data_IF_148501651701
#
_entry.id   IF_148501651701
#
_cell.length_a   1.000
_cell.length_b   1.000
_cell.length_c   1.000
_cell.angle_alpha   90.00
_cell.angle_beta   90.00
_cell.angle_gamma   90.00
#
_symmetry.space_group_name_H-M   'P 1'
#
loop_
_entity.id
_entity.type
_entity.pdbx_description
1 polymer ?
#
# COMPACT_ATOMS: atom_id res chain seq x y z
N UNK A 1 48.61 -40.61 37.71
CA UNK A 1 49.06 -40.81 39.41
C UNK A 1 50.27 -39.29 39.63
N UNK A 2 49.89 -38.69 40.84
CA UNK A 2 50.40 -37.52 41.79
C UNK A 2 50.51 -36.96 40.76
N UNK A 3 50.75 -35.63 41.87
CA UNK A 3 50.16 -35.28 42.89
C UNK A 3 49.50 -33.52 43.40
N UNK A 4 49.09 -33.27 44.32
CA UNK A 4 48.40 -31.78 44.44
C UNK A 4 49.18 -30.77 44.86
N UNK A 5 48.87 -29.58 44.89
CA UNK A 5 49.16 -28.64 45.93
C UNK A 5 49.57 -27.18 45.97
N UNK A 6 48.57 -26.54 46.34
CA UNK A 6 49.24 -25.07 47.18
C UNK A 6 49.54 -23.87 45.95
N UNK A 7 48.68 -22.65 45.86
CA UNK A 7 48.50 -20.98 46.88
C UNK A 7 49.67 -21.06 46.83
N UNK A 8 49.11 -19.41 46.35
CA UNK A 8 48.59 -18.44 46.69
C UNK A 8 48.14 -16.94 45.56
N UNK A 9 47.38 -16.58 45.57
CA UNK A 9 47.20 -14.67 46.04
C UNK A 9 48.16 -13.74 45.10
N UNK A 10 47.35 -12.72 44.23
CA UNK A 10 47.05 -11.54 45.03
C UNK A 10 46.54 -10.53 43.66
N UNK A 11 45.68 -10.02 43.73
CA UNK A 11 44.63 -8.57 43.56
C UNK A 11 45.14 -8.41 42.05
N UNK A 12 44.66 -7.66 41.18
CA UNK A 12 42.97 -6.73 41.31
C UNK A 12 42.48 -5.94 39.81
N UNK A 13 41.29 -5.59 39.27
CA UNK A 13 40.10 -5.56 40.24
C UNK A 13 38.99 -5.64 39.53
N UNK A 14 37.51 -5.44 39.44
CA UNK A 14 36.13 -4.93 38.68
C UNK A 14 36.68 -4.28 36.90
N UNK A 15 35.12 -4.65 36.27
CA UNK A 15 34.22 -4.59 36.88
C UNK A 15 33.07 -5.93 35.77
N UNK A 16 31.76 -6.30 36.51
CA UNK A 16 31.29 -7.20 35.90
C UNK A 16 29.95 -7.12 35.46
N UNK A 17 29.20 -7.73 35.03
CA UNK A 17 28.34 -7.68 33.87
C UNK A 17 26.87 -8.41 35.55
N UNK A 18 26.53 -7.55 36.16
CA UNK A 18 25.53 -7.78 36.62
C UNK A 18 24.49 -7.97 36.36
N UNK A 19 24.38 -9.14 35.83
CA UNK A 19 22.73 -9.80 35.65
C UNK A 19 21.93 -9.60 37.36
N UNK A 20 20.97 -8.61 37.18
CA UNK A 20 20.13 -8.98 38.13
C UNK A 20 18.40 -9.27 37.92
N UNK A 21 19.00 -10.90 38.52
CA UNK A 21 17.86 -11.79 39.06
C UNK A 21 16.32 -11.64 39.07
N UNK A 22 15.79 -12.91 39.17
CA UNK A 22 14.39 -13.15 39.24
C UNK A 22 13.40 -12.18 40.22
N UNK A 23 12.08 -12.06 39.34
CA UNK A 23 11.05 -12.40 40.38
C UNK A 23 10.35 -13.70 40.10
N UNK A 24 10.22 -14.71 40.88
CA UNK A 24 9.30 -16.13 40.28
C UNK A 24 7.99 -15.75 40.90
N UNK A 25 6.92 -15.79 39.70
CA UNK A 25 5.46 -16.08 40.08
C UNK A 25 4.91 -17.41 39.44
N UNK A 26 5.23 -18.32 40.06
CA UNK A 26 4.50 -19.80 39.31
C UNK A 26 3.38 -19.61 37.83
N UNK A 27 4.23 -20.44 37.19
CA UNK A 27 3.55 -21.56 36.43
C UNK A 27 2.11 -21.33 36.41
N UNK A 28 1.44 -21.22 35.68
CA UNK A 28 0.27 -22.66 35.10
C UNK A 28 -0.74 -22.61 33.58
N UNK A 29 0.51 -23.65 33.16
CA UNK A 29 0.10 -24.44 31.80
C UNK A 29 -1.07 -25.75 32.08
N UNK A 30 -2.19 -25.72 31.68
CA UNK A 30 -3.17 -26.99 31.57
C UNK A 30 -3.75 -26.77 30.49
N UNK A 31 -3.33 -27.71 29.50
CA UNK A 31 -4.25 -28.50 28.13
C UNK A 31 -4.43 -29.90 28.98
N UNK A 32 -5.51 -30.27 29.54
CA UNK A 32 -6.55 -31.22 29.66
C UNK A 32 -7.81 -31.17 29.87
N UNK A 33 -8.74 -32.22 28.88
CA UNK A 33 -9.99 -31.87 29.11
C UNK A 33 -9.87 -33.80 30.28
N UNK A 34 -10.76 -33.34 30.94
CA UNK A 34 -11.44 -33.93 32.14
C UNK A 34 -12.56 -33.58 32.94
N UNK A 35 -13.64 -34.31 32.77
CA UNK A 35 -14.99 -33.79 33.15
C UNK A 35 -15.06 -33.50 34.69
N UNK A 36 -15.69 -31.99 35.14
CA UNK A 36 -16.48 -31.97 35.63
C UNK A 36 -17.32 -30.40 35.80
N UNK A 37 -18.46 -30.64 35.90
CA UNK A 37 -19.53 -29.08 35.56
C UNK A 37 -19.12 -27.72 36.45
N UNK A 38 -18.70 -27.18 35.87
CA UNK A 38 -18.69 -25.79 36.10
C UNK A 38 -18.34 -24.73 35.03
N UNK A 39 -19.54 -23.54 35.23
CA UNK A 39 -19.81 -22.79 34.05
C UNK A 39 -18.70 -22.53 33.16
N UNK A 40 -18.55 -22.52 32.07
CA UNK A 40 -17.89 -22.14 30.97
C UNK A 40 -17.69 -20.17 30.50
N UNK A 41 -18.61 -19.72 30.96
CA UNK A 41 -19.10 -18.24 30.78
C UNK A 41 -18.63 -17.70 31.58
N UNK A 42 -17.63 -17.56 32.59
CA UNK A 42 -17.05 -16.74 33.34
C UNK A 42 -15.47 -16.57 32.75
N UNK A 43 -14.68 -17.24 31.95
CA UNK A 43 -13.39 -16.82 31.76
C UNK A 43 -13.14 -16.37 30.57
N UNK A 44 -13.68 -15.38 29.62
CA UNK A 44 -13.48 -14.71 29.02
C UNK A 44 -13.86 -12.77 29.34
N UNK A 45 -12.87 -12.16 29.10
CA UNK A 45 -12.49 -10.41 29.65
C UNK A 45 -13.16 -9.65 28.39
N UNK A 46 -13.74 -10.45 27.51
CA UNK A 46 -14.32 -9.92 26.42
C UNK A 46 -15.61 -9.37 26.38
N UNK A 47 -15.49 -8.05 27.63
CA UNK A 47 -16.44 -7.42 27.36
C UNK A 47 -16.82 -6.01 26.71
N UNK A 48 -18.21 -6.20 25.83
CA UNK A 48 -19.02 -4.74 25.28
C UNK A 48 -18.57 -5.06 23.86
N UNK A 49 -18.66 -5.38 23.05
CA UNK A 49 -18.73 -5.98 22.06
C UNK A 49 -20.77 -6.50 21.61
N UNK A 50 -20.92 -5.50 21.02
CA UNK A 50 -22.53 -5.56 20.39
C UNK A 50 -22.86 -7.16 20.23
N UNK A 51 -23.64 -8.06 20.67
CA UNK A 51 -24.08 -9.38 20.49
C UNK A 51 -24.23 -9.39 18.68
N UNK A 52 -24.72 -8.29 18.31
CA UNK A 52 -24.68 -8.20 16.38
C UNK A 52 -23.46 -8.22 15.85
N UNK A 53 -22.87 -7.13 15.86
CA UNK A 53 -21.11 -7.13 15.59
C UNK A 53 -20.41 -8.23 15.96
N UNK A 54 -20.27 -9.01 16.92
CA UNK A 54 -19.82 -9.77 17.80
C UNK A 54 -19.63 -10.78 16.07
N UNK A 55 -21.17 -11.49 16.22
CA UNK A 55 -21.68 -12.62 15.39
C UNK A 55 -20.95 -12.06 13.84
N UNK A 56 -21.13 -10.41 13.57
CA UNK A 56 -20.87 -10.37 11.82
C UNK A 56 -19.36 -10.28 11.97
N UNK A 57 -18.40 -10.53 12.80
CA UNK A 57 -16.85 -10.77 12.78
C UNK A 57 -16.98 -11.97 13.14
N UNK A 58 -17.41 -12.52 13.81
CA UNK A 58 -16.86 -14.20 13.46
C UNK A 58 -17.19 -14.70 12.64
N UNK A 59 -18.59 -14.72 11.98
CA UNK A 59 -19.26 -15.49 10.41
C UNK A 59 -18.07 -14.85 8.92
N UNK A 60 -17.67 -13.60 9.60
CA UNK A 60 -16.27 -13.48 8.31
C UNK A 60 -15.19 -13.88 8.54
N UNK A 61 -15.32 -14.34 9.55
CA UNK A 61 -13.85 -14.69 10.14
C UNK A 61 -12.47 -13.34 10.50
N UNK A 62 -12.84 -12.83 10.74
CA UNK A 62 -12.40 -11.53 11.23
C UNK A 62 -11.94 -11.45 12.89
N UNK A 63 -11.68 -12.43 13.32
CA UNK A 63 -11.04 -12.70 14.17
C UNK A 63 -10.05 -13.24 14.01
N UNK A 64 -8.66 -13.57 14.44
CA UNK A 64 -7.61 -13.68 14.31
C UNK A 64 -7.58 -15.42 15.47
N UNK A 65 -7.82 -16.44 14.01
CA UNK A 65 -7.86 -17.62 14.97
C UNK A 65 -6.83 -18.72 15.56
N UNK A 66 -5.35 -17.56 15.65
CA UNK A 66 -4.41 -17.60 15.90
C UNK A 66 -3.98 -16.34 16.71
N UNK A 67 -4.39 -16.62 18.50
CA UNK A 67 -3.98 -15.42 19.70
C UNK A 67 -2.39 -14.84 19.09
N UNK A 68 -1.18 -15.36 18.49
CA UNK A 68 -0.05 -14.79 18.35
C UNK A 68 -0.02 -13.90 17.24
N UNK A 69 -1.31 -14.26 16.16
CA UNK A 69 -1.22 -13.06 15.46
C UNK A 69 -2.17 -11.71 15.69
N UNK A 70 -2.89 -11.79 16.31
CA UNK A 70 -4.03 -10.64 16.98
C UNK A 70 -2.79 -9.25 17.15
N UNK A 71 -3.11 -8.21 16.89
CA UNK A 71 -2.66 -6.94 16.72
C UNK A 71 -3.06 -6.54 17.87
N UNK A 72 -3.10 -6.37 19.21
CA UNK A 72 -3.41 -5.84 20.20
C UNK A 72 -2.98 -4.23 20.57
N UNK A 73 -3.60 -3.24 20.02
CA UNK A 73 -3.41 -2.34 19.52
C UNK A 73 -3.80 -1.17 20.77
N UNK A 74 -4.84 -1.94 20.93
CA UNK A 74 -6.06 -0.97 22.03
C UNK A 74 -5.34 -1.28 23.54
N UNK A 75 -5.06 -2.82 23.92
CA UNK A 75 -4.89 -3.90 24.90
C UNK A 75 -6.35 -4.51 25.19
N UNK A 76 -7.25 -4.51 24.29
CA UNK A 76 -8.46 -4.87 24.15
C UNK A 76 -8.59 -6.10 23.02
N UNK A 77 -7.35 -6.20 22.24
CA UNK A 77 -7.63 -7.02 20.90
C UNK A 77 -7.87 -5.96 20.02
N UNK A 78 -7.52 -6.97 18.96
CA UNK A 78 -7.59 -6.33 17.44
C UNK A 78 -9.08 -5.41 16.86
N UNK A 79 -10.15 -5.90 17.51
CA UNK A 79 -11.16 -5.01 17.36
C UNK A 79 -11.56 -4.29 18.65
N UNK A 80 -12.45 -3.38 18.15
CA UNK A 80 -13.20 -2.86 20.09
C UNK A 80 -14.49 -1.77 19.93
N UNK A 81 -15.10 -2.28 20.47
CA UNK A 81 -16.12 -1.32 20.50
C UNK A 81 -15.77 -0.54 21.70
N UNK A 82 -16.01 1.23 21.30
CA UNK A 82 -15.86 2.10 22.23
C UNK A 82 -17.13 2.53 22.96
N UNK A 83 -17.39 3.25 24.54
CA UNK A 83 -18.86 3.90 24.58
C UNK A 83 -18.23 5.31 24.35
N UNK A 84 -19.44 6.10 24.14
CA UNK A 84 -19.02 7.84 24.39
C UNK A 84 -18.47 8.10 25.27
N UNK A 85 -18.37 7.46 26.22
CA UNK A 85 -17.91 7.75 27.57
C UNK A 85 -16.03 7.90 27.78
N UNK A 86 -15.74 6.46 26.99
CA UNK A 86 -14.30 6.45 26.79
C UNK A 86 -13.56 7.32 25.27
N UNK A 87 -14.68 8.44 24.98
CA UNK A 87 -13.87 9.13 23.99
C UNK A 87 -12.46 9.98 24.34
N UNK A 88 -12.21 10.33 25.67
CA UNK A 88 -11.31 10.99 26.03
C UNK A 88 -10.19 10.25 26.21
N UNK A 89 -10.06 8.74 27.07
CA UNK A 89 -9.42 7.53 26.61
C UNK A 89 -8.72 6.87 25.07
N UNK A 90 -9.86 7.27 24.53
CA UNK A 90 -9.45 6.95 22.71
C UNK A 90 -8.41 7.77 22.15
N UNK A 91 -9.01 9.34 22.60
CA UNK A 91 -8.17 10.62 22.34
C UNK A 91 -6.77 10.08 22.46
N UNK A 92 -6.23 9.95 24.05
CA UNK A 92 -4.98 9.27 24.45
C UNK A 92 -4.64 8.59 24.02
N UNK A 93 -5.33 7.43 23.77
CA UNK A 93 -4.48 6.19 22.82
C UNK A 93 -4.35 6.19 21.66
N UNK A 94 -5.05 7.30 21.07
CA UNK A 94 -4.75 7.87 19.35
C UNK A 94 -4.42 9.08 19.30
N UNK A 95 -4.04 10.00 19.55
CA UNK A 95 -3.39 11.55 19.30
C UNK A 95 -3.72 11.52 17.93
N UNK A 96 -4.58 12.53 17.21
CA UNK A 96 -4.24 12.99 15.97
C UNK A 96 -3.25 13.74 15.72
N UNK A 97 -2.40 13.64 14.60
CA UNK A 97 -1.33 14.90 14.51
C UNK A 97 -1.99 15.62 13.46
N UNK A 98 -3.04 14.94 11.71
CA UNK A 98 -2.58 15.34 10.89
C UNK A 98 -4.04 14.84 10.07
N UNK A 99 -4.66 15.98 9.23
CA UNK A 99 -6.21 15.21 8.66
C UNK A 99 -5.57 14.84 7.22
N UNK A 100 -5.31 14.14 6.79
CA UNK A 100 -5.05 13.35 5.28
C UNK A 100 -5.88 13.63 4.45
N UNK A 101 -7.42 13.16 4.29
CA UNK A 101 -7.75 13.67 3.67
C UNK A 101 -9.70 13.63 3.87
N UNK A 102 -10.59 13.95 3.24
CA UNK A 102 -11.94 13.77 3.82
C UNK A 102 -12.98 13.84 2.68
N UNK A 103 -13.97 13.06 3.10
CA UNK A 103 -15.31 12.75 1.83
C UNK A 103 -16.55 12.82 2.37
N UNK A 104 -17.84 13.30 1.88
CA UNK A 104 -19.02 13.36 2.74
C UNK A 104 -19.07 12.12 3.73
N UNK A 105 -18.64 11.11 3.41
CA UNK A 105 -19.00 9.45 4.49
C UNK A 105 -17.61 9.29 5.48
N UNK A 106 -16.62 9.61 4.57
CA UNK A 106 -15.52 8.88 5.57
C UNK A 106 -14.39 10.54 5.67
N UNK A 107 -13.45 10.09 6.67
CA UNK A 107 -12.67 11.09 7.09
C UNK A 107 -11.18 10.28 7.56
N UNK A 108 -10.07 10.34 7.01
CA UNK A 108 -8.48 9.89 6.74
C UNK A 108 -7.67 11.36 7.53
N UNK A 109 -7.04 10.47 8.88
CA UNK A 109 -6.57 11.12 9.48
C UNK A 109 -5.49 10.61 10.08
N UNK A 110 -3.75 10.66 10.20
CA UNK A 110 -2.90 10.35 10.54
C UNK A 110 -2.76 10.25 12.45
N UNK A 111 -2.61 9.21 12.93
CA UNK A 111 -3.21 9.13 14.49
C UNK A 111 -1.75 8.59 15.20
N UNK A 112 -1.24 9.40 15.86
CA UNK A 112 -0.07 8.26 16.69
C UNK A 112 -0.76 7.62 18.12
N UNK A 113 -0.56 6.13 17.43
CA UNK A 113 -1.04 5.10 18.32
C UNK A 113 0.47 4.75 19.60
N UNK A 114 0.73 4.71 20.48
CA UNK A 114 1.77 4.89 21.55
C UNK A 114 3.19 5.51 21.11
N UNK A 115 3.84 5.04 20.24
CA UNK A 115 4.60 5.37 19.35
C UNK A 115 5.15 5.18 18.01
N UNK A 116 3.68 4.81 17.15
CA UNK A 116 3.40 4.34 15.60
C UNK A 116 2.71 5.48 15.41
N UNK A 117 3.31 5.58 13.91
CA UNK A 117 1.93 6.54 12.99
C UNK A 117 1.17 5.68 12.37
N UNK A 118 -0.30 5.96 12.22
CA UNK A 118 -1.15 4.79 11.86
C UNK A 118 -2.24 5.76 11.00
N UNK A 119 -3.08 5.65 10.08
CA UNK A 119 -3.87 6.35 9.06
C UNK A 119 -5.23 5.59 9.76
N UNK A 120 -5.46 6.58 10.30
CA UNK A 120 -7.19 6.13 10.64
C UNK A 120 -8.20 6.75 9.63
N UNK A 121 -9.08 5.86 8.83
CA UNK A 121 -9.89 5.85 8.28
C UNK A 121 -11.28 5.72 8.97
N UNK A 122 -12.07 6.70 9.36
CA UNK A 122 -13.25 6.69 10.35
C UNK A 122 -14.16 7.05 9.32
N UNK A 123 -15.15 5.75 9.18
CA UNK A 123 -16.58 6.03 7.98
C UNK A 123 -17.67 6.11 8.93
N UNK A 124 -18.90 7.14 8.20
CA UNK A 124 -19.76 7.46 9.18
C UNK A 124 -20.73 6.17 8.50
N UNK A 125 -21.20 5.23 9.38
CA UNK A 125 -22.38 4.14 9.18
C UNK A 125 -24.21 4.97 9.44
N UNK A 126 -24.86 4.81 8.15
CA UNK A 126 -25.98 5.75 8.03
C UNK A 126 -26.71 4.17 7.39
N UNK A 127 -28.37 4.49 7.71
CA UNK A 127 -29.20 4.06 7.10
C UNK A 127 -28.84 3.35 5.70
N UNK A 128 -27.83 4.10 4.96
CA UNK A 128 -27.35 3.85 3.36
C UNK A 128 -26.24 3.33 3.14
N UNK A 129 -25.54 3.10 4.88
CA UNK A 129 -23.91 2.11 4.50
C UNK A 129 -24.16 1.64 5.52
N UNK A 130 -24.03 0.51 5.75
CA UNK A 130 -24.39 -0.25 7.08
C UNK A 130 -23.32 -0.92 7.71
N UNK A 131 -23.37 -0.76 9.30
CA UNK A 131 -22.24 -1.63 9.73
C UNK A 131 -21.69 -2.85 9.09
N UNK A 132 -22.44 -3.62 8.36
CA UNK A 132 -22.16 -4.79 7.46
C UNK A 132 -21.20 -4.70 6.80
N UNK A 133 -21.77 -3.47 5.70
CA UNK A 133 -20.67 -3.33 4.61
C UNK A 133 -19.54 -2.57 5.22
N UNK A 134 -19.57 -1.72 6.21
CA UNK A 134 -18.05 -0.92 6.72
C UNK A 134 -17.49 -2.27 7.12
N UNK A 135 -18.00 -3.34 7.78
CA UNK A 135 -16.82 -4.67 7.81
C UNK A 135 -16.66 -5.97 6.70
N UNK A 136 -17.29 -5.87 5.37
CA UNK A 136 -16.87 -6.39 4.24
C UNK A 136 -15.86 -5.29 4.23
N UNK A 137 -15.25 -4.39 4.12
CA UNK A 137 -13.92 -3.32 3.50
C UNK A 137 -13.03 -3.76 4.66
N UNK A 138 -13.02 -4.14 6.10
CA UNK A 138 -11.92 -5.03 6.64
C UNK A 138 -12.29 -6.02 6.75
N UNK A 139 -13.06 -7.01 5.94
CA UNK A 139 -12.85 -8.22 5.83
C UNK A 139 -11.79 -8.78 4.64
N UNK A 140 -12.27 -7.62 3.51
CA UNK A 140 -10.71 -7.86 2.21
C UNK A 140 -9.56 -7.45 2.45
N UNK A 141 -9.66 -6.49 3.32
CA UNK A 141 -8.25 -6.28 3.52
C UNK A 141 -7.34 -6.71 4.40
N UNK A 142 -8.28 -7.66 5.52
CA UNK A 142 -7.43 -8.72 6.55
C UNK A 142 -6.87 -9.86 6.00
N UNK A 143 -7.46 -10.36 4.58
CA UNK A 143 -7.01 -11.36 3.96
C UNK A 143 -6.04 -11.45 3.04
N UNK A 144 -5.43 -9.91 3.11
CA UNK A 144 -4.16 -9.53 1.98
C UNK A 144 -3.03 -8.88 2.99
N UNK A 145 -1.86 -9.82 2.81
CA UNK A 145 -0.45 -9.35 3.19
C UNK A 145 0.34 -9.09 2.49
N UNK A 146 1.07 -7.91 2.46
CA UNK A 146 2.48 -7.87 1.51
C UNK A 146 2.71 -6.52 1.44
N UNK A 147 4.35 -6.12 1.66
CA UNK A 147 4.87 -5.40 1.95
C UNK A 147 4.57 -3.80 0.45
N UNK A 148 3.78 -4.01 0.09
CA UNK A 148 2.86 -3.09 -0.55
C UNK A 148 2.00 -3.30 -0.96
N UNK A 149 1.40 -3.61 0.27
CA UNK A 149 -0.18 -3.20 0.42
C UNK A 149 -0.38 -2.50 1.53
N UNK A 150 -1.19 -1.61 1.74
CA UNK A 150 -1.68 -1.47 3.25
C UNK A 150 -2.16 -2.01 3.72
N UNK A 151 -1.81 -2.46 5.21
CA UNK A 151 -2.56 -3.17 6.17
C UNK A 151 -3.48 -2.70 7.21
N UNK A 152 -4.29 -3.39 7.42
CA UNK A 152 -5.55 -3.62 8.92
C UNK A 152 -4.11 -3.86 10.24
N UNK A 153 -4.31 -2.57 10.89
CA UNK A 153 -3.61 -2.53 12.63
C UNK A 153 -4.29 -3.09 13.22
N UNK A 154 -6.22 -2.54 12.98
CA UNK A 154 -7.42 -2.96 13.71
C UNK A 154 -8.26 -2.18 13.78
N UNK A 155 -9.20 -2.12 14.08
CA UNK A 155 -10.56 -1.43 14.03
C UNK A 155 -11.27 -1.17 15.36
N UNK A 156 -12.27 0.12 15.39
CA UNK A 156 -13.04 -0.03 16.31
C UNK A 156 -14.06 0.81 16.30
N UNK A 157 -15.32 0.48 16.73
CA UNK A 157 -16.73 1.51 16.30
C UNK A 157 -16.18 2.39 17.51
N UNK A 158 -17.18 3.57 17.50
CA UNK A 158 -17.42 4.05 18.72
C UNK A 158 -18.88 5.43 17.80
N UNK A 159 -20.29 5.31 18.95
CA UNK A 159 -21.03 5.60 18.30
C UNK A 159 -21.88 4.74 17.04
N UNK A 160 -21.81 5.50 15.82
CA UNK A 160 -22.33 5.31 14.63
C UNK A 160 -20.86 4.95 13.99
N UNK A 161 -20.08 5.50 14.20
CA UNK A 161 -18.65 5.58 12.76
C UNK A 161 -17.73 4.50 13.25
N UNK A 162 -17.56 3.78 12.06
CA UNK A 162 -16.28 2.41 12.22
C UNK A 162 -15.06 3.26 11.80
N UNK A 163 -14.18 3.35 12.32
CA UNK A 163 -12.58 3.47 12.51
C UNK A 163 -11.66 2.49 11.97
N UNK A 164 -10.95 2.21 10.71
CA UNK A 164 -9.93 1.40 10.76
C UNK A 164 -8.36 1.89 10.49
N UNK A 165 -7.81 1.06 11.65
CA UNK A 165 -6.64 2.03 11.70
C UNK A 165 -5.54 0.72 10.65
N UNK A 166 -4.63 1.79 9.82
CA UNK A 166 -4.34 1.07 8.51
C UNK A 166 -2.82 1.49 8.65
N UNK A 167 -1.76 0.85 7.95
CA UNK A 167 0.03 1.01 8.02
C UNK A 167 0.15 0.95 6.96
N UNK A 168 1.26 1.98 6.01
CA UNK A 168 1.70 2.72 7.13
C UNK A 168 0.72 4.20 6.73
N UNK A 169 1.19 5.41 7.39
CA UNK A 169 0.70 6.67 6.77
C UNK A 169 2.05 6.55 5.67
N UNK A 170 1.16 7.41 4.67
CA UNK A 170 2.03 8.20 3.52
C UNK A 170 1.75 9.20 3.41
N UNK A 171 2.63 10.22 3.25
CA UNK A 171 2.57 11.64 2.82
C UNK A 171 1.96 11.86 1.50
N UNK A 172 1.83 11.03 0.48
CA UNK A 172 0.82 11.70 -0.86
C UNK A 172 0.17 10.59 -1.29
N UNK A 173 -0.44 10.40 -2.25
CA UNK A 173 -0.79 9.46 -3.68
C UNK A 173 -0.25 9.56 -4.51
N UNK A 174 0.04 8.39 -5.47
CA UNK A 174 0.59 8.53 -6.82
C UNK A 174 0.27 9.43 -7.57
N UNK A 175 -1.16 10.27 -7.71
CA UNK A 175 -1.63 11.36 -8.61
C UNK A 175 -0.61 12.72 -8.06
N UNK A 176 -0.95 13.12 -6.84
CA UNK A 176 -0.05 14.49 -6.57
C UNK A 176 0.57 13.64 -6.59
N UNK A 177 2.32 13.48 -5.98
CA UNK A 177 3.44 12.74 -5.88
C UNK A 177 3.73 12.55 -7.63
N UNK A 178 3.03 12.59 -8.91
CA UNK A 178 3.30 12.65 -10.18
C UNK A 178 3.21 14.02 -10.52
N UNK A 179 2.16 14.68 -9.89
CA UNK A 179 1.95 16.07 -10.40
C UNK A 179 2.67 17.13 -9.67
N UNK A 180 3.85 16.66 -8.70
CA UNK A 180 4.53 17.07 -8.19
C UNK A 180 5.97 17.33 -8.87
N UNK A 181 6.36 16.10 -9.24
CA UNK A 181 7.51 15.98 -10.08
C UNK A 181 8.27 16.73 -11.31
N UNK A 182 7.57 17.78 -11.53
CA UNK A 182 8.26 18.62 -12.19
C UNK A 182 9.29 19.75 -11.66
N UNK A 183 10.59 19.29 -12.86
CA UNK A 183 12.01 19.65 -12.00
C UNK A 183 12.20 21.00 -11.56
N UNK A 184 11.41 22.28 -12.49
CA UNK A 184 11.25 23.71 -12.15
C UNK A 184 10.94 23.68 -10.64
N UNK A 185 10.29 22.88 -9.97
CA UNK A 185 9.93 22.84 -8.33
C UNK A 185 10.38 22.37 -7.67
N UNK A 186 11.62 21.35 -7.58
CA UNK A 186 12.20 20.51 -7.16
C UNK A 186 13.34 20.45 -7.05
N UNK A 187 14.78 20.33 -5.60
CA UNK A 187 15.85 20.20 -5.89
C UNK A 187 16.01 18.96 -6.79
N UNK A 188 17.65 19.12 -7.05
CA UNK A 188 18.16 18.31 -8.18
C UNK A 188 17.86 16.81 -7.40
N UNK A 189 18.79 16.66 -5.99
CA UNK A 189 18.43 15.01 -5.22
C UNK A 189 16.84 14.42 -5.36
N UNK A 190 15.92 15.35 -4.61
CA UNK A 190 14.81 15.25 -4.87
C UNK A 190 14.12 14.33 -5.45
N UNK A 191 13.73 15.34 -7.09
CA UNK A 191 13.53 14.97 -8.31
C UNK A 191 13.76 13.63 -8.44
N UNK A 192 15.32 13.53 -8.39
CA UNK A 192 16.08 11.99 -9.00
C UNK A 192 15.47 10.84 -7.98
N UNK A 193 15.24 11.01 -6.94
CA UNK A 193 15.05 10.13 -5.73
C UNK A 193 13.10 9.90 -6.14
N UNK A 194 12.24 10.56 -6.28
CA UNK A 194 10.91 10.69 -6.66
C UNK A 194 10.71 9.66 -7.90
N UNK A 195 11.59 10.47 -9.10
CA UNK A 195 11.43 9.69 -10.61
C UNK A 195 12.19 8.09 -10.43
N UNK A 196 13.03 8.15 -9.70
CA UNK A 196 14.23 6.53 -9.31
C UNK A 196 13.02 5.76 -9.00
N UNK A 197 12.01 6.13 -7.64
CA UNK A 197 11.26 5.37 -6.84
C UNK A 197 10.11 4.75 -7.57
N UNK A 198 9.38 5.84 -8.50
CA UNK A 198 8.31 5.33 -9.66
C UNK A 198 8.78 4.65 -10.30
N UNK A 199 10.09 4.36 -11.00
CA UNK A 199 10.54 3.13 -11.78
C UNK A 199 10.40 2.09 -11.01
N UNK A 200 11.19 1.95 -10.00
CA UNK A 200 11.65 1.04 -9.55
C UNK A 200 10.31 0.22 -8.18
N UNK A 201 9.23 1.40 -8.45
CA UNK A 201 8.10 1.01 -8.06
C UNK A 201 6.81 0.11 -8.43
N UNK A 202 7.24 0.41 -10.07
CA UNK A 202 6.73 -0.84 -10.89
C UNK A 202 5.99 -2.03 -10.68
N UNK A 203 7.79 -3.02 -10.34
CA UNK A 203 7.48 -4.01 -10.24
C UNK A 203 6.81 -4.43 -8.76
N UNK A 204 7.15 -3.25 -7.98
CA UNK A 204 6.08 -3.51 -6.39
C UNK A 204 4.64 -4.07 -7.19
N UNK A 205 4.42 -3.31 -7.70
CA UNK A 205 2.59 -2.69 -8.04
C UNK A 205 2.06 -4.02 -8.76
N UNK A 206 3.28 -4.87 -9.73
CA UNK A 206 2.73 -5.94 -10.20
C UNK A 206 3.18 -6.98 -9.21
N UNK A 207 3.63 -7.23 -8.44
CA UNK A 207 3.88 -8.34 -6.71
C UNK A 207 2.99 -7.92 -6.08
N UNK A 208 2.47 -6.79 -6.00
CA UNK A 208 1.15 -6.67 -5.17
C UNK A 208 -0.31 -7.14 -5.54
N UNK A 209 -0.45 -6.54 -6.92
CA UNK A 209 -1.43 -7.19 -7.93
C UNK A 209 -1.60 -8.59 -7.85
N UNK A 210 -0.15 -9.38 -8.31
CA UNK A 210 -0.24 -10.67 -8.12
C UNK A 210 -0.75 -11.20 -6.86
N UNK A 211 -0.51 -10.63 -5.58
CA UNK A 211 -0.82 -11.63 -4.21
C UNK A 211 -2.65 -10.67 -3.89
N UNK A 212 -2.98 -9.96 -4.68
CA UNK A 212 -4.31 -9.64 -4.87
C UNK A 212 -5.37 -10.71 -5.50
N UNK A 213 -4.55 -11.31 -6.31
CA UNK A 213 -5.06 -12.32 -7.48
C UNK A 213 -5.45 -13.12 -7.24
N UNK A 214 -4.43 -13.77 -6.23
CA UNK A 214 -3.65 -14.89 -6.08
C UNK A 214 -4.98 -15.59 -4.62
N UNK A 215 -5.10 -14.55 -4.27
CA UNK A 215 -6.08 -14.50 -2.66
C UNK A 215 -7.93 -14.26 -3.20
N UNK A 216 -8.04 -14.42 -4.57
CA UNK A 216 -9.13 -14.93 -5.16
C UNK A 216 -9.63 -13.12 -4.77
N UNK A 217 -9.06 -12.06 -4.97
CA UNK A 217 -9.40 -10.58 -5.00
C UNK A 217 -10.03 -10.03 -6.04
N UNK A 218 -10.66 -9.13 -6.40
CA UNK A 218 -10.73 -8.26 -7.16
C UNK A 218 -10.63 -6.61 -6.62
N UNK A 219 -9.63 -5.87 -6.77
CA UNK A 219 -9.66 -4.10 -6.00
C UNK A 219 -10.14 -3.79 -6.79
N UNK A 220 -11.08 -3.71 -7.93
CA UNK A 220 -11.97 -2.93 -8.67
C UNK A 220 -12.02 -1.36 -8.73
N UNK A 221 -10.79 -0.33 -7.85
CA UNK A 221 -10.76 0.74 -8.05
C UNK A 221 -8.94 1.31 -8.01
N UNK A 222 -8.67 0.60 -9.11
CA UNK A 222 -7.31 0.45 -9.12
C UNK A 222 -7.31 2.30 -10.10
N UNK A 223 -5.89 3.03 -9.03
CA UNK A 223 -6.12 4.78 -9.84
C UNK A 223 -5.00 5.15 -8.93
N UNK A 224 -4.37 5.93 -9.96
CA UNK A 224 -3.37 6.70 -8.91
C UNK A 224 -3.36 6.92 -7.10
N UNK A 225 -4.73 7.35 -7.41
CA UNK A 225 -5.32 8.41 -5.83
C UNK A 225 -5.33 6.84 -4.98
N UNK A 226 -5.38 5.89 -5.13
CA UNK A 226 -5.45 4.74 -4.92
C UNK A 226 -3.85 4.03 -3.93
N UNK A 227 -3.26 4.51 -4.98
CA UNK A 227 -1.71 3.86 -4.65
C UNK A 227 -1.26 5.28 -4.07
N UNK A 228 -0.97 4.82 -2.63
CA UNK A 228 0.02 5.55 -1.79
C UNK A 228 1.56 5.75 -2.00
N UNK A 229 1.97 6.84 -1.36
CA UNK A 229 3.51 6.98 -1.73
C UNK A 229 4.05 7.20 -0.59
N UNK A 230 5.15 6.30 0.22
CA UNK A 230 5.70 7.03 1.22
C UNK A 230 6.88 7.54 1.32
N UNK A 231 7.62 8.21 1.89
CA UNK A 231 9.28 8.51 2.11
C UNK A 231 9.43 6.83 3.25
N UNK A 232 10.50 6.68 2.59
CA UNK A 232 11.59 5.47 3.63
C UNK A 232 12.81 5.43 3.71
N UNK A 233 13.27 6.85 3.45
CA UNK A 233 14.66 7.50 3.11
C UNK A 233 15.10 6.91 5.11
N UNK A 234 14.29 7.47 5.91
CA UNK A 234 15.09 7.09 7.66
C UNK A 234 14.37 6.05 8.19
N UNK A 235 13.44 5.30 7.68
CA UNK A 235 13.24 3.94 8.08
C UNK A 235 13.73 3.11 7.79
N UNK A 236 13.69 1.68 8.47
CA UNK A 236 13.95 0.53 7.96
C UNK A 236 13.46 -1.00 7.34
N UNK A 237 11.86 -0.35 7.03
CA UNK A 237 11.11 -0.80 5.70
C UNK A 237 12.07 -1.61 4.62
N UNK A 238 11.81 -2.63 4.63
CA UNK A 238 12.25 -3.49 3.49
C UNK A 238 11.84 -2.88 1.91
N UNK A 239 12.58 -1.87 1.95
CA UNK A 239 12.56 -1.04 0.51
C UNK A 239 13.21 -1.27 -0.49
N UNK A 240 12.84 -0.99 -2.22
CA UNK A 240 13.82 -1.16 -3.53
C UNK A 240 14.72 -0.72 -3.24
N UNK A 241 16.39 -1.41 -3.15
CA UNK A 241 17.47 -1.21 -3.13
C UNK A 241 17.50 -0.21 -3.91
N UNK A 242 17.82 1.39 -3.15
CA UNK A 242 17.89 2.59 -3.73
C UNK A 242 16.55 3.49 -3.42
N UNK A 243 16.05 2.74 -3.82
CA UNK A 243 14.54 3.84 -3.35
C UNK A 243 14.51 4.63 -2.33
N UNK A 244 13.80 5.57 -2.39
CA UNK A 244 13.41 6.66 -1.64
C UNK A 244 12.17 6.86 -1.09
N UNK A 245 11.13 6.28 -2.09
CA UNK A 245 10.10 6.09 -1.83
C UNK A 245 9.73 4.85 -2.07
N UNK A 246 8.43 4.67 -1.30
CA UNK A 246 7.64 3.12 -1.44
C UNK A 246 5.97 3.66 -2.01
N UNK A 247 5.79 2.25 -2.96
CA UNK A 247 4.43 2.64 -3.01
C UNK A 247 3.64 1.48 -2.26
N UNK A 248 1.98 1.65 -2.27
CA UNK A 248 1.74 0.66 -1.53
C UNK A 248 0.44 0.69 -2.42
N UNK A 249 -0.39 -0.17 -2.33
CA UNK A 249 -2.25 -0.21 -3.11
C UNK A 249 -3.04 0.12 -1.46
N UNK A 250 -4.04 0.47 -1.88
CA UNK A 250 -4.31 0.76 -1.10
C UNK A 250 -6.36 0.96 -1.13
N UNK A 251 -7.48 1.46 -0.04
CA UNK A 251 -8.86 1.79 -0.46
C UNK A 251 -9.43 0.49 -1.29
N UNK A 252 -9.80 -0.31 -0.38
CA UNK A 252 -10.42 -1.83 -1.02
C UNK A 252 -12.12 -1.50 -0.61
N UNK A 253 -12.63 -0.33 -0.33
CA UNK A 253 -13.52 0.02 0.02
C UNK A 253 -15.02 -0.63 -0.93
N UNK A 254 -14.36 -0.78 -2.40
CA UNK A 254 -15.22 -1.67 -3.30
C UNK A 254 -14.92 -3.22 -3.69
N UNK A 255 -13.67 -3.21 -2.97
CA UNK A 255 -13.51 -4.54 -3.51
C UNK A 255 -13.64 -5.75 -2.91
N UNK A 256 -14.09 -7.24 -3.64
CA UNK A 256 -14.52 -8.41 -3.47
C UNK A 256 -13.39 -9.36 -3.44
N UNK A 257 -13.28 -10.30 -2.40
CA UNK A 257 -13.13 -11.59 -2.51
C UNK A 257 -14.30 -13.17 -3.06
N UNK A 258 -14.11 -13.77 -3.39
CA UNK A 258 -14.29 -14.91 -4.16
C UNK A 258 -14.03 -16.69 -3.84
N UNK A 259 -14.53 -17.25 -4.61
CA UNK A 259 -14.33 -18.67 -3.91
C UNK A 259 -13.70 -19.61 -4.64
N UNK A 260 -13.60 -18.85 -5.75
CA UNK A 260 -13.08 -19.53 -7.13
C UNK A 260 -12.68 -18.60 -8.35
N UNK A 261 -11.93 -19.05 -9.41
CA UNK A 261 -11.63 -18.40 -10.41
C UNK A 261 -13.12 -17.56 -11.22
N UNK A 262 -13.46 -18.76 -11.38
CA UNK A 262 -14.93 -18.80 -12.43
C UNK A 262 -15.81 -17.63 -11.43
N UNK A 263 -16.05 -17.34 -9.96
CA UNK A 263 -16.60 -16.55 -8.89
C UNK A 263 -16.21 -15.31 -9.54
N UNK A 264 -15.18 -15.05 -9.58
CA UNK A 264 -14.80 -13.54 -10.27
C UNK A 264 -15.36 -12.97 -11.04
N UNK A 265 -15.90 -14.04 -11.82
CA UNK A 265 -16.70 -13.37 -13.31
C UNK A 265 -18.08 -12.61 -12.64
N UNK A 266 -17.83 -11.84 -12.57
CA UNK A 266 -19.22 -11.27 -12.18
C UNK A 266 -19.99 -10.09 -13.43
N UNK A 267 -21.47 -10.35 -13.06
CA UNK A 267 -22.32 -9.17 -13.69
C UNK A 267 -22.98 -8.34 -12.65
N UNK A 268 -23.71 -7.31 -13.67
CA UNK A 268 -24.52 -6.34 -13.02
C UNK A 268 -23.75 -5.09 -12.41
N UNK A 269 -24.67 -4.20 -11.46
CA UNK A 269 -24.07 -2.43 -11.55
C UNK A 269 -23.19 -2.96 -9.96
N UNK A 270 -22.11 -1.97 -10.19
CA UNK A 270 -21.54 -1.88 -9.19
C UNK A 270 -20.32 -0.23 -9.54
N UNK A 271 -20.35 0.52 -8.42
CA UNK A 271 -19.71 1.33 -8.54
C UNK A 271 -18.12 1.58 -8.96
N UNK A 272 -17.64 1.90 -10.12
CA UNK A 272 -16.40 2.13 -10.29
C UNK A 272 -15.65 3.72 -10.81
N UNK A 273 -14.64 3.87 -11.09
CA UNK A 273 -13.84 5.04 -11.67
C UNK A 273 -14.32 5.31 -12.75
N UNK A 274 -15.18 5.76 -13.41
CA UNK A 274 -14.95 6.04 -14.82
C UNK A 274 -14.11 5.86 -15.76
N UNK A 275 -13.02 6.67 -15.36
CA UNK A 275 -11.77 7.49 -15.90
C UNK A 275 -10.62 5.71 -16.49
N UNK A 276 -10.80 5.08 -15.49
CA UNK A 276 -9.79 3.95 -15.38
C UNK A 276 -10.57 2.37 -15.52
N UNK A 277 -11.67 2.76 -15.82
CA UNK A 277 -12.80 1.51 -15.46
C UNK A 277 -12.30 0.75 -17.05
N UNK A 278 -12.07 -0.86 -16.77
CA UNK A 278 -12.52 -1.61 -18.42
C UNK A 278 -13.18 -1.54 -18.99
N UNK A 279 -12.76 -1.49 -20.19
CA UNK A 279 -14.41 -1.64 -21.33
C UNK A 279 -15.64 -2.52 -20.65
N UNK A 280 -15.36 -3.66 -20.55
CA UNK A 280 -16.30 -5.10 -19.85
C UNK A 280 -16.64 -4.22 -18.79
N UNK A 281 -16.31 -3.11 -17.51
CA UNK A 281 -16.85 -3.06 -16.62
C UNK A 281 -17.22 -1.71 -16.74
N UNK A 282 -17.74 -0.85 -17.86
CA UNK A 282 -18.60 -0.16 -18.52
C UNK A 282 -19.55 -0.32 -19.11
N UNK A 283 -19.47 -1.39 -19.91
CA UNK A 283 -20.67 -1.93 -21.35
C UNK A 283 -21.30 -3.04 -20.00
N UNK A 284 -20.84 -3.27 -18.68
CA UNK A 284 -21.55 -4.38 -17.87
C UNK A 284 -21.52 -5.78 -17.59
N UNK A 285 -20.70 -5.76 -18.74
CA UNK A 285 -20.32 -7.63 -19.35
C UNK A 285 -19.44 -7.95 -18.11
N UNK A 286 -19.61 -9.33 -18.54
CA UNK A 286 -19.04 -10.32 -17.75
C UNK A 286 -17.09 -10.13 -17.13
N UNK A 287 -17.19 -9.00 -15.89
CA UNK A 287 -15.57 -8.86 -15.70
C UNK A 287 -15.28 -10.16 -14.14
N UNK A 288 -14.13 -9.60 -15.05
CA UNK A 288 -12.88 -10.88 -13.94
C UNK A 288 -11.73 -10.10 -13.75
N UNK A 289 -10.63 -10.89 -13.03
CA UNK A 289 -9.66 -10.28 -12.79
C UNK A 289 -9.13 -10.05 -13.69
N UNK A 290 -8.87 -9.41 -15.28
CA UNK A 290 -8.47 -9.27 -16.16
C UNK A 290 -8.91 -7.43 -15.64
N UNK A 291 -9.78 -6.83 -15.10
CA UNK A 291 -10.36 -5.33 -14.76
C UNK A 291 -9.40 -4.82 -14.29
N UNK A 292 -8.94 -5.68 -13.22
CA UNK A 292 -7.79 -4.62 -12.33
C UNK A 292 -6.42 -4.84 -13.19
N UNK A 293 -6.43 -5.29 -14.13
CA UNK A 293 -5.23 -5.12 -14.90
C UNK A 293 -5.08 -4.20 -15.89
N UNK A 294 -5.96 -3.62 -16.62
CA UNK A 294 -6.79 -2.59 -17.48
C UNK A 294 -6.28 -1.87 -16.83
N UNK A 295 -6.70 -1.24 -14.92
CA UNK A 295 -6.64 -0.53 -14.84
C UNK A 295 -5.19 0.06 -13.75
N UNK A 296 -4.63 -0.79 -13.78
CA UNK A 296 -3.02 -0.96 -13.20
C UNK A 296 -2.28 -0.30 -14.70
N UNK A 297 -2.47 -0.96 -15.82
CA UNK A 297 -2.65 -0.38 -17.45
C UNK A 297 -2.40 1.35 -17.36
N UNK A 298 -3.55 1.52 -16.72
CA UNK A 298 -3.53 2.96 -17.61
C UNK A 298 -2.87 3.55 -15.92
N UNK A 299 -2.98 3.59 -14.70
CA UNK A 299 -1.86 3.85 -13.97
C UNK A 299 -0.26 3.84 -14.46
N UNK A 300 0.32 2.77 -15.18
CA UNK A 300 1.29 2.39 -16.10
C UNK A 300 1.62 3.84 -17.46
N UNK A 301 0.56 3.47 -18.28
CA UNK A 301 0.73 5.01 -18.54
C UNK A 301 0.97 6.42 -18.05
N UNK A 302 0.13 6.59 -17.15
CA UNK A 302 0.48 8.15 -16.41
C UNK A 302 1.65 8.05 -15.97
N UNK A 303 2.56 7.20 -15.56
CA UNK A 303 3.96 6.90 -15.06
C UNK A 303 4.66 6.67 -15.94
N UNK A 304 4.91 6.41 -17.40
CA UNK A 304 5.83 6.38 -18.39
C UNK A 304 5.24 7.74 -18.90
N UNK A 305 4.02 8.42 -19.36
CA UNK A 305 4.11 10.02 -19.51
C UNK A 305 4.90 10.77 -18.76
N UNK A 306 4.90 10.52 -17.41
CA UNK A 306 5.89 11.85 -16.51
C UNK A 306 7.35 11.08 -16.61
N UNK A 307 8.03 9.78 -16.60
CA UNK A 307 9.09 9.03 -16.89
C UNK A 307 9.45 9.45 -18.20
N UNK A 308 8.79 9.15 -19.08
CA UNK A 308 9.46 9.47 -20.77
C UNK A 308 9.76 10.93 -20.98
N UNK A 309 8.80 12.02 -20.20
CA UNK A 309 9.32 13.53 -20.69
C UNK A 309 10.17 14.12 -19.90
N UNK A 310 11.11 12.54 -18.73
CA UNK A 310 12.44 13.47 -18.32
C UNK A 310 13.16 12.66 -18.61
N UNK A 311 13.25 11.48 -19.70
CA UNK A 311 14.46 10.54 -20.00
C UNK A 311 14.79 11.00 -21.41
N UNK A 312 14.10 11.39 -22.18
CA UNK A 312 14.12 11.39 -24.08
C UNK A 312 16.06 11.99 -24.07
N UNK A 313 16.26 12.87 -23.70
CA UNK A 313 17.56 13.34 -24.13
C UNK A 313 18.47 12.23 -23.89
N UNK A 314 18.64 11.78 -22.34
CA UNK A 314 19.59 10.65 -21.96
C UNK A 314 19.65 9.30 -23.04
N UNK A 315 18.66 8.98 -23.31
CA UNK A 315 18.45 7.76 -23.99
C UNK A 315 18.79 7.72 -25.82
N UNK A 316 19.27 8.87 -25.98
CA UNK A 316 19.30 8.80 -27.39
C UNK A 316 21.17 8.90 -27.79
N UNK A 317 21.45 8.63 -26.12
CA UNK A 317 22.71 8.19 -25.98
C UNK A 317 23.78 7.60 -25.79
N UNK A 318 22.91 6.67 -25.09
CA UNK A 318 23.89 5.46 -24.37
C UNK A 318 22.53 4.02 -24.53
N UNK A 319 22.66 3.86 -25.76
CA UNK A 319 21.48 2.52 -26.61
C UNK A 319 21.95 1.57 -26.00
N UNK A 320 23.63 0.92 -25.87
CA UNK A 320 23.55 -0.21 -25.12
C UNK A 320 23.04 -0.69 -23.12
N UNK A 321 22.60 -0.66 -22.81
CA UNK A 321 22.32 -0.57 -21.17
C UNK A 321 20.69 -1.67 -21.02
N UNK A 322 20.67 -2.32 -20.05
CA UNK A 322 19.25 -2.91 -19.26
C UNK A 322 18.89 -2.13 -18.05
N UNK A 323 17.41 -2.23 -18.44
CA UNK A 323 16.47 -2.00 -17.52
C UNK A 323 16.86 -1.80 -16.01
N UNK A 324 17.77 -2.46 -15.18
CA UNK A 324 18.50 -2.62 -14.11
C UNK A 324 19.62 -1.88 -14.14
N UNK A 325 20.33 -1.83 -15.08
CA UNK A 325 21.35 -0.85 -15.12
C UNK A 325 21.07 0.84 -15.21
N UNK A 326 20.12 1.29 -15.86
CA UNK A 326 19.28 2.36 -16.14
C UNK A 326 19.12 2.69 -14.79
N UNK A 327 18.36 2.11 -13.55
CA UNK A 327 18.29 2.71 -12.57
C UNK A 327 19.55 2.89 -11.92
N UNK A 328 20.34 2.21 -12.23
CA UNK A 328 21.98 2.54 -11.71
C UNK A 328 23.11 4.20 -11.88
N UNK A 329 22.54 4.20 -13.33
CA UNK A 329 22.97 5.50 -14.14
C UNK A 329 22.19 6.49 -13.68
N UNK A 330 20.41 6.28 -13.42
CA UNK A 330 19.74 7.48 -12.81
C UNK A 330 20.49 8.16 -12.16
N UNK A 331 21.40 7.47 -10.96
CA UNK A 331 22.07 8.45 -9.91
C UNK A 331 23.40 9.80 -10.45
N UNK A 332 23.71 9.34 -11.61
CA UNK A 332 24.93 10.30 -12.10
C UNK A 332 23.97 11.71 -12.96
N UNK A 333 23.63 11.63 -14.20
CA UNK A 333 23.57 12.63 -14.97
C UNK A 333 21.99 13.17 -15.12
N UNK A 334 20.72 12.54 -15.04
CA UNK A 334 19.77 13.04 -16.09
C UNK A 334 18.84 14.37 -16.02
N UNK A 335 19.24 15.09 -14.13
CA UNK A 335 18.77 16.53 -14.26
C UNK A 335 18.94 17.71 -14.95
N UNK A 336 20.58 17.34 -15.23
CA UNK A 336 21.09 18.71 -15.61
C UNK A 336 20.38 19.19 -16.46
N UNK A 337 20.24 17.87 -17.52
CA UNK A 337 19.71 18.12 -19.11
C UNK A 337 18.59 18.75 -18.95
N UNK A 338 17.35 18.01 -17.92
CA UNK A 338 16.19 18.44 -17.82
C UNK A 338 15.99 19.67 -17.35
N UNK A 339 16.83 20.00 -16.85
CA UNK A 339 16.75 21.72 -16.73
C UNK A 339 17.18 22.61 -17.24
N UNK A 340 17.33 22.81 -18.49
CA UNK A 340 17.62 23.65 -19.46
C UNK A 340 16.76 24.03 -20.42
N UNK A 341 15.92 22.89 -20.63
CA UNK A 341 14.14 22.76 -21.76
C UNK A 341 13.83 23.79 -21.12
N UNK A 342 13.46 25.12 -21.84
CA UNK A 342 12.07 25.91 -21.45
C UNK A 342 10.84 24.70 -21.03
N UNK A 343 9.84 24.93 -19.89
CA UNK A 343 9.06 24.15 -19.66
C UNK A 343 7.95 24.63 -20.64
N UNK A 344 7.58 24.37 -22.02
CA UNK A 344 6.03 25.15 -22.21
C UNK A 344 5.30 24.15 -22.01
N UNK A 345 4.09 24.02 -22.77
CA UNK A 345 2.73 23.19 -22.30
C UNK A 345 2.89 21.74 -23.23
N UNK A 346 3.97 21.63 -23.46
CA UNK A 346 3.89 19.97 -24.52
C UNK A 346 4.72 18.82 -23.68
N UNK A 347 4.64 18.85 -22.73
CA UNK A 347 5.45 17.75 -21.46
C UNK A 347 4.24 16.40 -21.90
N UNK A 348 5.00 15.52 -21.91
CA UNK A 348 4.47 14.13 -22.38
C UNK A 348 3.03 13.63 -21.40
N UNK A 349 3.08 14.26 -20.23
CA UNK A 349 1.64 14.28 -19.79
C UNK A 349 1.02 14.94 -19.88
N UNK A 350 1.06 16.58 -20.68
CA UNK A 350 0.47 17.10 -21.10
C UNK A 350 0.13 16.32 -22.48
N UNK A 351 0.52 15.98 -23.12
CA UNK A 351 0.15 15.91 -24.50
C UNK A 351 -0.69 14.61 -24.14
N UNK A 352 -0.51 13.46 -23.59
CA UNK A 352 -1.81 12.65 -22.89
C UNK A 352 -3.18 12.94 -22.28
N UNK A 353 -3.24 14.24 -21.62
CA UNK A 353 -4.40 14.82 -21.23
C UNK A 353 -5.03 15.62 -22.65
N UNK A 354 -4.20 16.28 -23.29
CA UNK A 354 -5.05 16.34 -24.70
C UNK A 354 -5.44 15.12 -25.08
N UNK A 355 -4.61 14.29 -25.50
CA UNK A 355 -5.20 13.00 -26.34
C UNK A 355 -6.64 12.46 -25.51
N UNK A 356 -6.67 12.41 -23.99
CA UNK A 356 -7.83 11.81 -23.79
C UNK A 356 -8.93 13.34 -23.98
N UNK A 357 -8.84 14.17 -23.63
CA UNK A 357 -9.71 15.48 -24.18
C UNK A 357 -10.09 15.41 -25.37
N UNK A 358 -9.11 15.04 -26.21
CA UNK A 358 -9.31 15.20 -27.92
C UNK A 358 -10.64 14.20 -28.43
N UNK A 359 -11.03 13.27 -28.07
CA UNK A 359 -12.17 12.21 -28.29
C UNK A 359 -13.92 13.00 -28.58
N UNK A 360 -14.29 12.78 -29.75
CA UNK A 360 -15.01 13.59 -30.07
C UNK A 360 -16.50 13.29 -29.17
N UNK A 361 -16.63 12.59 -28.01
CA UNK A 361 -17.66 12.46 -27.15
C UNK A 361 -17.35 13.18 -26.03
N UNK A 362 -16.69 13.49 -26.49
CA UNK A 362 -15.46 14.60 -24.98
C UNK A 362 -15.18 13.52 -23.65
N UNK A 363 -15.70 11.97 -23.50
CA UNK A 363 -14.75 11.07 -22.66
C UNK A 363 -13.02 11.30 -22.69
N UNK A 364 -13.12 11.26 -21.37
CA UNK A 364 -11.83 11.25 -21.11
C UNK A 364 -11.25 10.31 -20.57
N UNK A 365 -11.90 9.02 -20.60
CA UNK A 365 -11.65 7.98 -19.88
C UNK A 365 -10.87 6.82 -20.69
N UNK A 366 -9.98 6.02 -20.28
CA UNK A 366 -8.92 5.21 -21.28
C UNK A 366 -9.30 4.14 -22.00
N UNK A 367 -10.79 4.04 -21.67
CA UNK A 367 -10.97 2.65 -22.71
C UNK A 367 -12.12 3.34 -23.74
N UNK A 368 -12.29 4.76 -23.60
CA UNK A 368 -12.66 5.47 -25.18
C UNK A 368 -11.63 5.90 -25.97
N UNK A 369 -10.10 5.75 -25.10
CA UNK A 369 -8.99 6.36 -25.64
C UNK A 369 -7.77 5.41 -26.11
N UNK A 370 -8.19 4.04 -26.43
CA UNK A 370 -7.57 3.32 -26.08
C UNK A 370 -6.27 3.42 -27.49
N UNK A 371 -6.87 3.30 -28.59
CA UNK A 371 -6.04 3.86 -30.06
C UNK A 371 -5.20 4.61 -30.16
N UNK A 372 -5.37 6.22 -29.51
CA UNK A 372 -4.55 7.01 -29.58
C UNK A 372 -3.74 7.05 -28.23
N UNK A 373 -4.18 6.85 -27.15
CA UNK A 373 -3.39 6.49 -26.09
C UNK A 373 -1.87 4.89 -26.21
N UNK A 374 -2.40 3.92 -27.29
CA UNK A 374 -1.46 2.68 -27.94
C UNK A 374 -0.57 3.75 -28.46
N UNK A 375 -0.87 4.58 -29.51
CA UNK A 375 -0.36 5.19 -30.58
C UNK A 375 0.92 5.78 -30.17
N UNK A 376 0.86 6.60 -28.50
CA UNK A 376 1.05 7.31 -27.97
C UNK A 376 2.57 6.85 -27.05
N UNK A 377 2.07 5.79 -26.68
CA UNK A 377 2.89 5.15 -26.04
C UNK A 377 3.84 4.44 -26.75
N UNK A 378 3.47 3.63 -28.30
CA UNK A 378 4.70 3.64 -29.45
C UNK A 378 5.87 4.51 -29.46
N UNK A 379 5.28 5.78 -29.83
CA UNK A 379 6.11 6.86 -30.54
C UNK A 379 7.06 6.97 -28.91
N UNK A 380 6.39 6.78 -27.65
CA UNK A 380 7.72 6.76 -26.17
C UNK A 380 8.79 5.73 -26.88
N UNK A 381 8.17 4.72 -26.90
CA UNK A 381 8.80 3.48 -27.14
C UNK A 381 9.94 3.51 -28.43
N UNK A 382 9.46 3.56 -29.28
CA UNK A 382 11.01 4.30 -30.44
C UNK A 382 11.60 5.41 -30.18
N UNK A 383 11.20 6.14 -29.48
CA UNK A 383 11.98 6.82 -28.93
C UNK A 383 13.13 6.84 -27.63
N UNK A 384 12.48 5.64 -27.28
CA UNK A 384 13.35 5.23 -25.65
C UNK A 384 13.48 3.59 -26.14
N UNK A 385 14.34 3.07 -26.66
CA UNK A 385 14.63 1.13 -26.96
C UNK A 385 14.70 0.66 -25.38
N UNK A 386 14.93 1.48 -24.10
CA UNK A 386 15.07 1.29 -22.71
C UNK A 386 13.36 0.43 -22.52
N UNK A 387 12.44 1.58 -23.10
CA UNK A 387 10.46 1.97 -22.52
C UNK A 387 9.90 0.73 -23.80
N UNK A 388 10.98 0.67 -24.89
CA UNK A 388 10.04 -0.58 -26.16
C UNK A 388 9.34 -1.37 -25.73
N UNK A 389 9.98 -2.28 -24.68
CA UNK A 389 9.65 -3.71 -23.98
C UNK A 389 8.61 -3.65 -23.11
N UNK A 390 8.58 -2.54 -22.24
CA UNK A 390 8.32 -2.47 -21.25
C UNK A 390 6.54 -1.86 -21.52
N UNK A 391 6.81 -0.86 -22.47
CA UNK A 391 5.25 -0.27 -23.14
C UNK A 391 4.80 -1.68 -23.95
N UNK A 392 5.16 -2.34 -25.09
CA UNK A 392 4.71 -3.61 -25.48
C UNK A 392 3.76 -4.12 -24.07
N UNK A 393 4.49 -4.35 -23.24
CA UNK A 393 3.43 -5.12 -21.72
C UNK A 393 2.44 -4.22 -21.66
N UNK A 394 2.68 -2.55 -21.34
CA UNK A 394 1.70 -1.44 -20.76
C UNK A 394 0.42 -1.78 -21.96
N UNK A 395 1.02 -2.25 -23.15
CA UNK A 395 -0.30 -1.84 -24.49
C UNK A 395 -1.05 -2.97 -24.84
N UNK A 396 -0.46 -3.99 -23.89
CA UNK A 396 -1.14 -5.39 -23.67
C UNK A 396 -2.13 -5.08 -22.71
N UNK A 397 -2.11 -4.95 -21.39
CA UNK A 397 -2.63 -4.29 -20.25
C UNK A 397 -3.67 -3.43 -20.47
N UNK A 398 -3.57 -2.48 -21.35
CA UNK A 398 -4.97 -1.83 -21.84
C UNK A 398 -5.42 -2.12 -23.16
N UNK A 399 -5.34 -3.80 -23.24
CA UNK A 399 -6.01 -4.19 -24.60
C UNK A 399 -7.41 -3.95 -23.97
N UNK A 400 -8.48 -3.68 -25.30
CA UNK A 400 -10.01 -3.67 -25.36
C UNK A 400 -10.41 -5.33 -24.77
N UNK A 401 -9.90 -6.24 -25.47
CA UNK A 401 -10.21 -7.22 -25.35
C UNK A 401 -9.98 -8.10 -23.82
N UNK A 402 -10.04 -8.37 -22.94
CA UNK A 402 -10.07 -9.26 -21.68
C UNK A 402 -9.15 -10.21 -21.44
N UNK A 403 -9.46 -10.72 -22.65
CA UNK A 403 -8.48 -12.44 -23.27
C UNK A 403 -6.65 -12.09 -23.49
N UNK A 404 -6.47 -10.72 -24.05
CA UNK A 404 -5.30 -10.23 -24.55
C UNK A 404 -3.94 -9.55 -23.52
N UNK A 405 -4.61 -9.27 -22.01
CA UNK A 405 -4.16 -8.87 -21.25
C UNK A 405 -3.16 -10.01 -20.42
N UNK A 406 -2.10 -9.51 -20.04
CA UNK A 406 -1.17 -10.25 -19.12
C UNK A 406 -2.02 -10.14 -17.93
N UNK A 407 -1.53 -11.98 -17.48
CA UNK A 407 -1.90 -11.76 -15.94
C UNK A 407 -1.46 -10.97 -15.39
N UNK A 408 -1.52 -11.19 -13.61
CA UNK A 408 -0.61 -10.89 -12.12
C UNK A 408 0.52 -11.37 -12.56
N UNK A 409 0.23 -12.72 -12.96
CA UNK A 409 1.23 -13.81 -12.47
C UNK A 409 2.68 -13.62 -13.59
N UNK A 410 2.20 -13.25 -14.86
CA UNK A 410 3.01 -12.85 -15.70
C UNK A 410 3.77 -11.63 -15.61
N UNK A 411 2.93 -10.75 -15.35
CA UNK A 411 3.32 -8.77 -15.41
C UNK A 411 4.35 -9.28 -13.92
N UNK A 412 4.42 -9.94 -12.99
CA UNK A 412 5.21 -10.41 -11.89
C UNK A 412 6.38 -11.05 -12.01
N UNK A 413 6.11 -12.11 -13.58
CA UNK A 413 7.44 -12.93 -13.62
C UNK A 413 8.60 -12.25 -14.74
N UNK A 414 7.72 -10.96 -15.04
CA UNK A 414 8.06 -10.22 -16.45
C UNK A 414 8.86 -8.81 -15.59
N UNK A 415 8.47 -8.18 -14.86
CA UNK A 415 9.16 -7.15 -13.82
C UNK A 415 9.54 -7.17 -13.11
N UNK A 416 9.06 -8.25 -12.14
CA UNK A 416 9.17 -8.83 -10.86
C UNK A 416 10.11 -9.59 -9.85
N UNK A 417 10.81 -10.32 -11.21
CA UNK A 417 12.28 -11.04 -10.55
C UNK A 417 13.10 -10.24 -10.08
N UNK A 418 13.29 -10.80 -8.55
CA UNK A 418 14.01 -10.65 -7.52
C UNK A 418 14.22 -8.98 -6.87
N UNK A 419 13.14 -8.48 -6.98
CA UNK A 419 12.76 -7.21 -5.73
C UNK A 419 12.97 -8.08 -4.40
N UNK A 420 13.93 -7.86 -3.72
CA UNK A 420 13.99 -8.01 -2.10
C UNK A 420 12.93 -7.12 -1.29
N UNK A 421 12.18 -6.25 -2.12
CA UNK A 421 11.20 -5.56 -0.94
C UNK A 421 10.10 -6.46 -0.76
N UNK A 422 9.40 -7.04 -2.01
CA UNK A 422 8.24 -7.82 -1.93
C UNK A 422 8.42 -8.94 -1.21
N UNK A 423 7.22 -8.76 -0.47
CA UNK A 423 7.36 -10.44 0.48
C UNK A 423 5.95 -10.42 1.20
N UNK A 424 5.22 -11.48 1.04
CA UNK A 424 4.05 -12.08 1.63
C UNK A 424 3.62 -12.38 3.09
N UNK A 425 4.20 -10.73 3.20
CA UNK A 425 3.89 -10.52 4.66
C UNK A 425 3.94 -8.80 4.69
N UNK A 426 2.87 -8.16 5.49
CA UNK A 426 3.03 -6.35 5.49
C UNK A 426 4.53 -5.94 5.87
N UNK A 427 5.05 -4.42 5.42
CA UNK A 427 5.71 -4.13 6.33
C UNK A 427 5.80 -3.78 8.39
N UNK A 428 6.80 -4.20 8.55
CA UNK A 428 6.89 -4.26 10.02
C UNK A 428 6.62 -2.41 10.84
N UNK A 429 5.81 -2.57 12.00
CA UNK A 429 5.39 -1.16 12.48
C UNK A 429 6.09 -0.52 13.22
N UNK A 430 7.05 0.32 12.43
CA UNK A 430 8.32 1.51 12.58
C UNK A 430 7.35 2.21 13.67
N UNK A 431 7.96 2.36 14.53
CA UNK A 431 8.51 3.73 15.79
C UNK A 431 8.49 5.47 15.36
N UNK A 432 7.86 6.05 14.80
CA UNK A 432 8.38 7.42 14.74
C UNK A 432 9.36 7.61 15.56
N UNK A 433 10.51 8.14 14.62
CA UNK A 433 11.46 8.56 14.93
C UNK A 433 11.21 10.06 15.73
N UNK A 434 11.45 10.64 16.94
CA UNK A 434 11.18 11.72 17.31
C UNK A 434 12.54 12.56 17.33
N UNK A 435 12.77 13.04 15.66
CA UNK A 435 13.39 14.18 15.49
C UNK A 435 13.13 15.13 15.69
N UNK A 436 13.19 16.17 16.58
CA UNK A 436 13.40 17.39 16.85
C UNK A 436 12.94 18.31 15.27
N UNK A 437 12.09 18.87 15.32
CA UNK A 437 11.56 19.50 13.64
C UNK A 437 12.67 20.71 13.83
N UNK A 438 13.69 20.45 13.22
CA UNK A 438 15.22 21.03 13.23
C UNK A 438 14.85 22.45 12.36
N UNK A 439 14.35 24.02 13.19
CA UNK A 439 14.73 25.34 12.11
C UNK A 439 13.40 25.29 11.30
N UNK A 440 12.57 26.02 12.00
CA UNK A 440 12.01 27.46 11.03
C UNK A 440 12.89 28.55 11.26
N UNK A 441 13.97 28.05 9.97
CA UNK A 441 15.34 29.34 10.00
C UNK A 441 14.07 30.88 9.56
N UNK A 442 13.36 31.27 10.53
CA UNK A 442 13.19 32.77 10.12
C UNK A 442 14.54 33.77 10.63
N UNK A 443 14.93 33.77 9.24
CA UNK A 443 15.50 35.62 8.59
C UNK A 443 15.58 35.40 7.09
#
# INVERSE_FOLDING_TARGET
>A
MHVDGSESSEYSDDDDYMTAISAVSNTTYFTAVSGSGVDERQRLGRSSLSAEYAKILFEKQLLPVEPSREKNWSGRGQHVEFSRFERESLNHLLRVEDTLGSTRSAIVQSVKCRRILLARKTIRCTHHFTKSQAIDEVAHLTRLSHSHIVQVIGTYVMENDLSILMYPVAEHNLATFMDELRPAQLHKLEWRERATSLLLGLPCLCNAMLHIHINMTKHMDIKPENILVRDVKQYKARRPSNASFKLYIADFGISRSYDSIEATETEGPTHFTHRYAAPEVVDRDKRGLAADIFSLGCVFVEIYSVLAGIFEPWARKHHDKTFPEFAWVMRSTAYEEASHEHQTDNSLSSQLRRILAANEFGDRSYQANITPVREFLFKIGEENPLYEKPIQEVVRMISANPRERPTAKELATYWGRRQICCSSVGDELEAVLNVPRTGQFTM
#
